data_IF_867069835274
#
_entry.id   IF_867069835274
#
_cell.length_a   1.000
_cell.length_b   1.000
_cell.length_c   1.000
_cell.angle_alpha   90.00
_cell.angle_beta   90.00
_cell.angle_gamma   90.00
#
_symmetry.space_group_name_H-M   'P 1'
#
loop_
_entity.id
_entity.type
_entity.pdbx_description
1 polymer ?
#
# COMPACT_ATOMS: atom_id res chain seq x y z
N UNK A 1 27.97 -20.97 12.38
CA UNK A 1 26.52 -20.66 12.05
C UNK A 1 26.44 -20.99 10.80
N UNK A 2 25.46 -21.99 10.30
CA UNK A 2 25.32 -22.34 9.38
C UNK A 2 23.88 -21.38 8.57
N UNK A 3 24.68 -20.39 7.66
CA UNK A 3 23.85 -20.11 6.81
C UNK A 3 22.60 -20.54 6.02
N UNK A 4 21.44 -21.53 6.30
CA UNK A 4 20.09 -22.03 6.19
C UNK A 4 20.12 -21.75 4.37
N UNK A 5 20.60 -22.58 3.65
CA UNK A 5 19.66 -22.28 2.10
C UNK A 5 18.35 -21.87 1.94
N UNK A 6 18.15 -20.83 1.78
CA UNK A 6 16.44 -20.46 1.71
C UNK A 6 15.96 -21.31 0.71
N UNK A 7 15.06 -22.38 1.35
CA UNK A 7 14.37 -24.03 0.28
C UNK A 7 13.60 -22.81 -1.23
N UNK A 8 13.69 -23.51 -1.93
CA UNK A 8 13.27 -22.36 -3.44
C UNK A 8 11.73 -22.35 -2.34
N UNK A 9 10.70 -21.70 -3.40
CA UNK A 9 9.54 -21.59 -3.20
C UNK A 9 8.34 -23.10 -4.02
N UNK A 10 7.90 -23.46 -3.39
CA UNK A 10 7.13 -24.36 -4.39
C UNK A 10 6.01 -23.61 -5.39
N UNK A 11 5.56 -24.61 -6.27
CA UNK A 11 4.58 -24.22 -6.79
C UNK A 11 3.18 -23.84 -6.27
N UNK A 12 3.21 -24.80 -5.31
CA UNK A 12 1.79 -24.28 -4.26
C UNK A 12 1.93 -23.16 -3.50
N UNK A 13 3.32 -22.68 -3.01
CA UNK A 13 4.03 -21.65 -2.40
C UNK A 13 3.20 -20.47 -3.44
N UNK A 14 3.87 -20.75 -4.37
CA UNK A 14 3.80 -18.96 -6.06
C UNK A 14 1.96 -19.27 -5.91
N UNK A 15 1.50 -20.40 -6.01
CA UNK A 15 -0.45 -20.08 -5.74
C UNK A 15 -0.72 -19.06 -4.81
N UNK A 16 -0.60 -19.61 -3.52
CA UNK A 16 -0.73 -19.10 -2.49
C UNK A 16 -0.17 -17.60 -2.65
N UNK A 17 0.70 -17.53 -2.81
CA UNK A 17 0.88 -15.76 -2.82
C UNK A 17 0.59 -15.26 -3.96
N UNK A 18 0.38 -15.54 -5.29
CA UNK A 18 -0.55 -15.28 -6.39
C UNK A 18 -2.03 -14.85 -5.75
N UNK A 19 -2.25 -15.62 -4.93
CA UNK A 19 -4.03 -15.34 -4.29
C UNK A 19 -4.02 -14.45 -3.36
N UNK A 20 -3.00 -14.11 -3.00
CA UNK A 20 -2.64 -13.21 -1.39
C UNK A 20 -2.47 -11.95 -1.64
N UNK A 21 -1.55 -11.48 -3.01
CA UNK A 21 -1.36 -10.41 -3.68
C UNK A 21 -2.81 -10.02 -4.53
N UNK A 22 -3.02 -11.34 -5.50
CA UNK A 22 -4.53 -10.60 -6.05
C UNK A 22 -5.60 -9.88 -5.29
N UNK A 23 -5.53 -10.40 -3.82
CA UNK A 23 -6.97 -10.20 -3.43
C UNK A 23 -6.51 -8.58 -2.42
N UNK A 24 -5.47 -8.79 -2.15
CA UNK A 24 -4.32 -7.32 -1.86
C UNK A 24 -4.71 -5.73 -2.75
N UNK A 25 -4.59 -6.45 -3.90
CA UNK A 25 -4.78 -5.54 -4.79
C UNK A 25 -6.18 -5.57 -5.43
N UNK A 26 -7.06 -6.15 -5.29
CA UNK A 26 -8.23 -6.01 -5.23
C UNK A 26 -9.06 -4.82 -4.16
N UNK A 27 -8.91 -5.66 -2.93
CA UNK A 27 -8.95 -4.53 -1.64
C UNK A 27 -8.79 -3.05 -1.89
N UNK A 28 -7.43 -3.22 -2.34
CA UNK A 28 -6.22 -2.18 -2.51
C UNK A 28 -7.43 -0.89 -3.74
N UNK A 29 -7.63 -1.33 -4.78
CA UNK A 29 -8.44 -0.80 -5.98
C UNK A 29 -9.71 -0.53 -5.13
N UNK A 30 -10.36 -1.51 -4.72
CA UNK A 30 -11.68 -0.54 -4.06
C UNK A 30 -11.36 0.31 -2.89
N UNK A 31 -10.70 0.71 -2.18
CA UNK A 31 -10.48 1.15 -1.52
C UNK A 31 -10.30 2.73 -1.52
N UNK A 32 -9.08 2.55 -3.24
CA UNK A 32 -9.15 3.57 -3.41
C UNK A 32 -9.71 4.53 -4.36
N UNK A 33 -10.72 3.88 -5.27
CA UNK A 33 -11.85 3.99 -6.12
C UNK A 33 -12.79 4.71 -4.65
N UNK A 34 -12.98 4.32 -3.38
CA UNK A 34 -13.88 4.56 -2.89
C UNK A 34 -13.33 5.95 -2.54
N UNK A 35 -12.26 6.10 -2.08
CA UNK A 35 -11.57 7.02 -1.24
C UNK A 35 -11.85 8.36 -2.08
N UNK A 36 -11.61 7.86 -3.50
CA UNK A 36 -11.77 8.97 -4.68
C UNK A 36 -13.15 9.46 -4.78
N UNK A 37 -14.39 8.94 -4.24
CA UNK A 37 -15.69 9.16 -4.43
C UNK A 37 -16.23 10.18 -3.22
N UNK A 38 -15.17 9.78 -1.85
CA UNK A 38 -15.34 10.77 -0.88
C UNK A 38 -14.77 12.13 -1.55
N UNK A 39 -13.78 11.91 -2.12
CA UNK A 39 -12.94 13.33 -2.46
C UNK A 39 -14.04 13.88 -3.13
N UNK A 40 -14.91 13.53 -4.13
CA UNK A 40 -15.32 14.10 -4.61
C UNK A 40 -16.98 14.71 -4.06
N UNK A 41 -16.99 13.98 -2.92
CA UNK A 41 -18.57 14.33 -2.20
C UNK A 41 -17.93 15.87 -1.02
N UNK A 42 -16.57 15.54 -0.63
CA UNK A 42 -16.25 16.81 0.07
C UNK A 42 -16.10 17.96 -0.66
N UNK A 43 -16.43 18.25 -2.49
CA UNK A 43 -16.42 19.49 -2.73
C UNK A 43 -18.21 20.13 -3.28
N UNK A 44 -19.04 18.92 -2.47
CA UNK A 44 -20.37 19.03 -2.55
C UNK A 44 -20.78 20.39 -1.79
N UNK A 45 -21.91 21.40 -1.95
CA UNK A 45 -22.35 21.95 -0.95
C UNK A 45 -23.67 21.00 -0.09
N UNK A 46 -23.39 21.34 0.45
CA UNK A 46 -24.62 20.64 1.64
C UNK A 46 -26.04 20.03 0.55
N UNK A 47 -26.56 21.52 0.38
CA UNK A 47 -27.60 20.68 -0.64
C UNK A 47 -27.24 20.35 -2.01
N UNK A 48 -26.71 20.31 -2.39
CA UNK A 48 -25.54 19.65 -3.59
C UNK A 48 -25.62 17.72 -3.22
N UNK A 49 -25.05 17.80 -1.87
CA UNK A 49 -24.65 16.66 -1.45
C UNK A 49 -26.10 15.91 -1.00
N UNK A 50 -27.05 16.36 -0.43
CA UNK A 50 -28.47 15.85 -0.42
C UNK A 50 -29.26 15.45 -1.37
N UNK A 51 -29.36 16.31 -2.69
CA UNK A 51 -30.06 15.80 -3.71
C UNK A 51 -28.81 14.69 -4.29
N UNK A 52 -27.73 14.78 -4.12
CA UNK A 52 -27.22 13.27 -5.00
C UNK A 52 -26.65 12.46 -3.64
N UNK A 53 -26.94 12.15 -2.73
CA UNK A 53 -27.07 11.10 -1.56
C UNK A 53 -27.46 9.64 -2.11
N UNK A 54 -28.67 9.50 -2.81
CA UNK A 54 -28.75 8.19 -3.51
C UNK A 54 -28.19 7.47 -4.81
N UNK A 55 -27.73 8.85 -5.48
CA UNK A 55 -26.69 8.30 -6.81
C UNK A 55 -24.77 7.85 -6.10
N UNK A 56 -24.45 8.65 -5.33
CA UNK A 56 -23.56 8.59 -4.26
C UNK A 56 -23.44 6.83 -3.82
N UNK A 57 -24.59 7.04 -2.89
CA UNK A 57 -24.51 5.46 -2.66
C UNK A 57 -24.78 4.60 -3.67
N UNK A 58 -25.71 4.58 -4.41
CA UNK A 58 -25.72 3.61 -5.58
C UNK A 58 -23.99 3.28 -6.70
N UNK A 59 -23.46 4.56 -7.14
CA UNK A 59 -21.92 4.29 -7.32
C UNK A 59 -21.15 3.96 -6.20
N UNK A 60 -21.07 4.15 -4.67
CA UNK A 60 -20.51 2.94 -3.65
C UNK A 60 -20.56 1.93 -3.79
N UNK A 61 -22.12 1.58 -4.13
CA UNK A 61 -22.43 -0.48 -3.92
C UNK A 61 -21.73 -0.75 -5.30
N UNK A 62 -21.70 0.20 -6.52
CA UNK A 62 -21.37 -0.62 -7.70
C UNK A 62 -19.96 -0.76 -7.49
N UNK A 63 -18.92 0.11 -6.92
CA UNK A 63 -17.72 -0.41 -6.50
C UNK A 63 -17.66 -1.72 -5.68
N UNK A 64 -18.35 -1.29 -5.05
CA UNK A 64 -18.48 -2.53 -3.79
C UNK A 64 -18.30 -3.91 -4.55
N UNK A 65 -19.50 -4.08 -5.54
CA UNK A 65 -20.36 -4.85 -6.28
C UNK A 65 -18.79 -5.52 -7.17
N UNK A 66 -18.31 -4.56 -7.85
CA UNK A 66 -17.56 -4.72 -9.23
C UNK A 66 -16.13 -5.39 -8.49
N UNK A 67 -15.68 -4.62 -7.22
CA UNK A 67 -14.58 -5.78 -6.36
C UNK A 67 -14.83 -7.01 -6.05
N UNK A 68 -16.38 -7.11 -5.59
CA UNK A 68 -16.72 -9.00 -5.25
C UNK A 68 -16.43 -9.63 -6.33
N UNK A 69 -17.35 -9.03 -7.69
CA UNK A 69 -17.00 -9.58 -8.45
C UNK A 69 -15.71 -10.48 -9.24
N UNK A 70 -14.70 -9.07 -9.25
CA UNK A 70 -13.50 -9.08 -9.82
C UNK A 70 -12.73 -10.24 -8.91
N UNK A 71 -12.78 -10.20 -7.80
CA UNK A 71 -12.22 -11.10 -6.63
C UNK A 71 -12.82 -12.74 -6.51
N UNK A 72 -14.48 -13.00 -7.14
CA UNK A 72 -14.80 -14.12 -7.12
C UNK A 72 -14.13 -14.50 -8.78
N UNK A 73 -14.03 -13.76 -10.44
CA UNK A 73 -13.62 -14.30 -10.88
C UNK A 73 -12.24 -14.54 -11.02
N UNK A 74 -11.20 -13.85 -10.54
CA UNK A 74 -9.70 -14.49 -10.20
C UNK A 74 -9.40 -15.45 -8.70
N UNK A 75 -10.79 -15.73 -7.82
CA UNK A 75 -10.64 -17.34 -7.18
C UNK A 75 -10.74 -18.24 -8.20
N UNK A 76 -11.92 -17.76 -9.16
CA UNK A 76 -12.54 -19.08 -9.99
C UNK A 76 -10.87 -19.49 -11.16
N UNK A 77 -10.35 -18.42 -11.64
CA UNK A 77 -9.39 -18.56 -12.61
C UNK A 77 -7.99 -19.18 -11.55
N UNK A 78 -7.40 -18.78 -10.42
CA UNK A 78 -6.62 -19.48 -9.39
C UNK A 78 -7.05 -20.78 -9.54
N UNK A 79 -7.94 -20.98 -8.66
CA UNK A 79 -8.84 -23.00 -8.62
C UNK A 79 -8.13 -23.60 -10.05
N UNK A 80 -9.06 -22.64 -11.31
CA UNK A 80 -8.61 -23.57 -12.62
C UNK A 80 -7.09 -23.91 -12.37
N UNK A 81 -6.41 -23.26 -12.67
CA UNK A 81 -5.25 -23.01 -12.49
C UNK A 81 -4.32 -24.16 -11.70
N UNK A 82 -4.67 -24.46 -10.73
CA UNK A 82 -4.41 -25.07 -8.98
C UNK A 82 -4.39 -26.54 -9.96
N UNK A 83 -6.35 -26.71 -10.54
CA UNK A 83 -6.61 -28.08 -10.55
C UNK A 83 -5.95 -28.57 -12.20
N UNK A 84 -5.18 -27.67 -12.71
CA UNK A 84 -4.35 -28.37 -13.85
C UNK A 84 -2.93 -28.97 -13.70
N UNK A 85 -2.86 -28.46 -11.99
CA UNK A 85 -1.54 -28.41 -11.88
C UNK A 85 -1.70 -29.68 -10.33
N UNK A 86 -2.71 -30.41 -10.41
CA UNK A 86 -3.49 -31.40 -9.22
C UNK A 86 -3.24 -30.87 -8.15
N UNK A 87 -3.18 -29.87 -7.75
CA UNK A 87 -3.00 -28.80 -6.55
C UNK A 87 -4.38 -28.66 -6.02
N UNK A 88 -4.77 -28.44 -4.71
CA UNK A 88 -5.66 -27.42 -3.95
C UNK A 88 -5.72 -26.57 -4.39
N UNK A 89 -7.48 -25.37 -4.67
CA UNK A 89 -7.64 -24.27 -4.33
C UNK A 89 -7.13 -23.43 -3.83
N UNK A 90 -6.34 -22.07 -3.97
CA UNK A 90 -5.29 -21.78 -3.19
C UNK A 90 -6.13 -20.75 -2.27
N UNK A 91 -5.72 -21.07 -1.06
CA UNK A 91 -6.58 -19.66 -0.29
C UNK A 91 -5.60 -18.97 0.20
N UNK A 92 -5.77 -17.20 -0.11
CA UNK A 92 -4.73 -16.17 0.55
C UNK A 92 -4.13 -16.27 2.12
N UNK A 93 -2.87 -16.30 2.62
CA UNK A 93 -2.41 -15.87 3.47
C UNK A 93 -2.94 -15.47 4.70
N UNK A 94 -3.56 -16.17 5.97
CA UNK A 94 -3.78 -15.18 7.20
C UNK A 94 -3.30 -14.09 7.25
N UNK A 95 -3.54 -13.09 7.73
CA UNK A 95 -2.76 -11.73 8.12
C UNK A 95 -1.77 -12.71 9.18
N UNK A 96 -0.10 -12.03 8.66
CA UNK A 96 0.84 -12.03 9.42
C UNK A 96 0.92 -11.27 11.09
N UNK A 97 1.21 -11.96 11.94
CA UNK A 97 1.60 -11.08 13.21
C UNK A 97 2.78 -10.11 12.50
N UNK A 98 2.59 -9.00 12.89
CA UNK A 98 3.28 -7.82 12.22
C UNK A 98 4.97 -8.13 13.16
N UNK A 99 6.17 -8.05 12.93
CA UNK A 99 7.50 -8.30 13.17
C UNK A 99 7.71 -7.08 14.01
N UNK A 100 8.93 -7.36 15.16
CA UNK A 100 8.83 -5.84 15.45
C UNK A 100 9.20 -4.39 14.89
N UNK A 101 9.62 -4.18 13.60
CA UNK A 101 10.23 -3.75 12.44
C UNK A 101 8.71 -2.69 11.95
N UNK A 102 7.97 -3.78 11.20
CA UNK A 102 6.41 -3.31 10.92
C UNK A 102 5.53 -2.99 12.49
N UNK A 103 5.58 -3.04 13.88
CA UNK A 103 5.31 -2.07 14.80
C UNK A 103 5.39 -1.30 14.57
N UNK A 104 7.08 -0.98 14.62
CA UNK A 104 7.64 0.51 14.56
C UNK A 104 7.15 1.32 13.39
N UNK A 105 6.95 0.58 12.20
CA UNK A 105 6.14 1.03 11.38
C UNK A 105 4.88 1.74 10.97
N UNK A 106 3.73 0.71 11.72
CA UNK A 106 2.53 1.38 11.96
C UNK A 106 2.37 2.06 13.20
N UNK A 107 3.25 2.53 14.20
CA UNK A 107 2.97 3.67 15.30
C UNK A 107 4.02 5.07 14.59
N UNK A 108 4.54 5.02 13.69
CA UNK A 108 4.90 5.82 12.63
C UNK A 108 4.15 6.67 11.90
N UNK A 109 2.89 7.46 12.21
CA UNK A 109 2.45 8.54 10.82
C UNK A 109 3.02 9.76 10.63
N UNK A 110 3.64 9.72 9.32
CA UNK A 110 3.76 10.93 8.95
C UNK A 110 3.39 12.09 8.24
N UNK A 111 2.92 12.89 8.61
CA UNK A 111 3.07 14.42 7.99
C UNK A 111 3.71 15.19 7.69
N UNK A 112 3.32 15.95 6.34
CA UNK A 112 4.13 16.61 5.50
C UNK A 112 4.11 18.04 6.29
N UNK A 113 5.12 18.84 6.45
CA UNK A 113 4.96 20.36 6.98
C UNK A 113 4.85 21.11 5.92
N UNK A 114 5.52 21.02 5.02
CA UNK A 114 6.26 21.64 3.89
C UNK A 114 5.02 21.14 2.82
N UNK A 115 4.15 22.22 2.40
CA UNK A 115 3.30 21.99 1.31
C UNK A 115 3.95 22.21 0.23
N UNK A 116 5.02 21.68 -0.59
CA UNK A 116 5.61 22.31 -2.25
C UNK A 116 7.00 21.05 -2.50
N UNK A 117 7.19 21.40 -3.21
CA UNK A 117 8.69 20.21 -3.92
C UNK A 117 9.41 20.61 -2.62
N UNK A 118 9.92 19.60 -2.14
CA UNK A 118 10.86 19.74 -0.53
C UNK A 118 12.98 19.86 -1.74
N UNK A 119 12.88 20.64 -1.34
CA UNK A 119 13.94 21.09 -2.13
C UNK A 119 15.50 20.87 -1.55
N UNK A 120 15.86 19.24 -1.69
CA UNK A 120 16.46 18.95 -0.68
C UNK A 120 17.91 19.91 -0.60
N UNK A 121 18.45 20.73 -1.55
CA UNK A 121 19.54 21.47 -1.50
C UNK A 121 19.24 22.58 -0.07
N UNK A 122 18.64 23.07 0.52
CA UNK A 122 18.15 23.94 1.16
C UNK A 122 18.17 23.03 2.81
N UNK A 123 17.89 21.92 2.90
CA UNK A 123 18.42 21.10 4.00
C UNK A 123 19.63 21.22 4.20
N UNK A 124 20.30 21.02 5.59
CA UNK A 124 21.66 21.04 6.99
C UNK A 124 22.32 19.91 6.01
N UNK A 125 23.82 19.95 5.95
CA UNK A 125 24.15 19.12 5.20
C UNK A 125 24.28 17.81 5.95
N UNK A 126 24.24 17.19 6.99
CA UNK A 126 24.09 16.41 7.87
C UNK A 126 22.56 15.69 7.06
N UNK A 127 21.37 16.09 7.16
CA UNK A 127 20.30 15.72 7.26
C UNK A 127 19.97 15.33 5.80
N UNK A 128 20.38 15.98 4.67
CA UNK A 128 20.87 15.59 3.18
C UNK A 128 21.51 14.40 2.85
N UNK A 129 22.72 14.28 3.73
CA UNK A 129 23.48 12.61 3.29
C UNK A 129 22.66 11.74 4.37
N UNK A 130 21.83 11.90 5.24
CA UNK A 130 21.00 10.56 5.68
C UNK A 130 19.65 10.37 4.93
N UNK A 131 19.00 11.32 4.32
CA UNK A 131 18.04 11.27 3.72
C UNK A 131 18.48 10.43 2.03
N UNK A 132 19.82 11.06 1.37
CA UNK A 132 20.27 10.49 0.35
C UNK A 132 20.60 8.68 0.99
N UNK A 133 21.20 8.77 2.13
CA UNK A 133 21.46 7.11 2.63
C UNK A 133 19.90 6.46 2.79
N UNK A 134 19.20 7.59 3.13
CA UNK A 134 17.58 6.47 3.36
C UNK A 134 17.44 5.93 2.02
N UNK A 135 17.70 6.87 0.81
CA UNK A 135 16.87 7.26 -0.64
C UNK A 135 17.15 5.98 -1.33
N UNK A 136 18.74 5.10 -1.02
CA UNK A 136 19.44 4.27 -1.58
C UNK A 136 18.66 3.81 -2.74
N UNK A 137 18.86 3.21 -3.94
CA UNK A 137 17.85 2.47 -4.23
C UNK A 137 16.49 3.12 -4.72
N UNK A 138 16.47 4.90 -4.88
CA UNK A 138 15.16 5.43 -5.13
C UNK A 138 14.04 4.50 -3.89
N UNK A 139 13.53 6.29 -3.55
CA UNK A 139 11.89 5.72 -2.76
C UNK A 139 10.72 5.66 -4.13
N UNK A 140 9.57 5.25 -3.67
CA UNK A 140 8.89 4.87 -4.28
C UNK A 140 8.20 6.64 -4.59
N UNK A 141 8.15 6.56 -5.64
CA UNK A 141 7.52 8.05 -6.61
C UNK A 141 6.51 8.20 -5.31
N UNK A 142 5.53 7.36 -5.25
CA UNK A 142 4.24 7.41 -4.70
C UNK A 142 4.36 8.07 -3.08
N UNK A 143 5.55 7.80 -2.42
CA UNK A 143 5.32 7.06 -1.02
C UNK A 143 5.20 8.94 -0.60
N UNK A 144 5.30 10.22 -1.41
CA UNK A 144 4.70 11.61 -0.86
C UNK A 144 3.88 11.94 -1.32
N UNK A 145 2.76 11.39 -1.40
CA UNK A 145 1.59 11.30 -1.82
C UNK A 145 0.41 10.78 -0.73
N UNK A 146 1.08 9.68 -0.21
CA UNK A 146 0.62 9.21 1.35
C UNK A 146 1.28 9.53 2.09
N UNK A 147 1.36 10.25 2.56
CA UNK A 147 2.19 11.17 3.62
C UNK A 147 1.22 12.34 3.98
N UNK A 148 -0.08 12.25 4.38
CA UNK A 148 -1.35 13.00 4.71
C UNK A 148 -1.36 13.58 6.11
N UNK A 149 -0.77 12.46 7.25
CA UNK A 149 -1.01 12.60 8.47
C UNK A 149 -2.16 11.56 8.76
N UNK A 150 -2.75 10.78 8.43
CA UNK A 150 -3.27 10.10 8.55
C UNK A 150 -2.88 8.53 8.36
N UNK A 151 -2.05 8.10 7.52
CA UNK A 151 -1.69 6.80 7.21
C UNK A 151 0.13 6.20 8.01
N UNK A 152 -0.03 5.28 8.26
CA UNK A 152 0.97 4.71 8.99
C UNK A 152 1.95 4.59 7.87
N UNK A 153 3.37 4.49 8.36
CA UNK A 153 4.53 4.37 7.72
C UNK A 153 4.31 2.85 6.74
N UNK A 154 3.94 1.55 7.45
CA UNK A 154 3.69 0.44 7.43
C UNK A 154 2.68 0.44 6.03
N UNK A 155 1.45 1.25 6.47
CA UNK A 155 0.07 1.24 5.49
C UNK A 155 0.92 2.08 4.09
N UNK A 156 1.61 2.85 4.30
CA UNK A 156 2.32 3.40 2.89
C UNK A 156 3.14 2.78 2.60
N UNK A 157 3.52 1.67 2.82
CA UNK A 157 4.88 0.77 2.52
C UNK A 157 4.31 -0.13 1.58
N UNK A 158 2.82 -0.74 2.03
CA UNK A 158 1.97 -1.62 1.57
C UNK A 158 1.50 -0.87 0.38
N UNK A 159 0.74 0.23 0.20
CA UNK A 159 0.11 1.00 -0.99
C UNK A 159 1.07 1.37 -2.27
N UNK A 160 2.46 1.78 -1.50
CA UNK A 160 3.27 1.81 -2.70
C UNK A 160 4.05 0.49 -3.58
N UNK A 161 3.70 -1.07 -2.86
CA UNK A 161 4.11 -2.05 -3.28
C UNK A 161 2.85 -2.04 -4.40
N UNK A 162 1.30 -1.88 -4.04
CA UNK A 162 0.02 -2.50 -4.49
C UNK A 162 0.20 -1.67 -5.43
N UNK A 163 0.71 -0.15 -5.94
CA UNK A 163 1.17 0.77 -7.01
C UNK A 163 2.04 0.19 -8.18
N UNK A 164 2.37 -0.61 -7.57
CA UNK A 164 3.36 -1.19 -8.83
C UNK A 164 4.66 -0.48 -9.50
N UNK A 165 4.74 1.23 -9.00
CA UNK A 165 5.60 1.86 -9.60
C UNK A 165 6.95 1.70 -8.70
N UNK A 166 8.32 1.17 -9.09
CA UNK A 166 9.31 0.78 -8.45
C UNK A 166 9.72 0.29 -7.32
N UNK A 167 10.95 0.02 -6.61
CA UNK A 167 10.99 -0.78 -5.94
C UNK A 167 10.39 -0.64 -4.59
N UNK A 168 9.84 -1.98 -3.87
CA UNK A 168 9.26 -2.14 -2.55
C UNK A 168 10.04 -1.12 -1.57
N UNK A 169 9.10 -0.68 -0.50
CA UNK A 169 10.08 0.72 0.34
C UNK A 169 9.63 -0.79 1.31
N UNK A 170 10.73 -1.14 1.80
CA UNK A 170 10.49 -1.96 2.98
C UNK A 170 10.84 -1.04 4.33
N UNK A 171 9.79 -1.53 5.46
CA UNK A 171 9.45 -0.97 6.66
C UNK A 171 11.14 -0.29 7.59
N UNK A 172 11.78 -1.16 7.45
CA UNK A 172 13.07 -0.28 7.83
C UNK A 172 14.12 0.68 7.29
N UNK A 173 13.40 0.83 5.71
CA UNK A 173 14.02 1.43 5.01
C UNK A 173 12.96 3.19 5.55
N UNK A 174 11.69 3.03 5.10
CA UNK A 174 10.82 4.18 5.07
C UNK A 174 11.02 4.47 7.08
N UNK A 175 11.18 3.50 7.89
CA UNK A 175 11.70 4.00 9.36
C UNK A 175 12.65 5.14 9.29
N UNK A 176 14.11 4.74 8.39
CA UNK A 176 15.68 5.51 8.44
C UNK A 176 14.95 6.74 7.53
N UNK A 177 14.30 6.87 6.72
CA UNK A 177 13.67 7.90 5.80
C UNK A 177 13.03 9.29 6.43
N UNK A 178 11.93 8.42 7.25
CA UNK A 178 11.29 9.69 8.27
C UNK A 178 11.76 9.71 9.47
N UNK A 179 12.64 9.23 9.75
CA UNK A 179 13.38 10.06 11.00
C UNK A 179 14.47 10.79 10.18
N UNK A 180 14.97 10.79 9.23
CA UNK A 180 16.09 12.05 8.62
C UNK A 180 14.97 12.65 8.21
N UNK A 181 14.18 12.83 7.68
CA UNK A 181 13.03 14.02 7.07
C UNK A 181 12.76 14.71 9.01
N UNK A 182 12.24 14.10 9.63
CA UNK A 182 11.74 14.72 10.94
C UNK A 182 13.14 15.61 11.47
N UNK A 183 14.86 15.12 11.36
CA UNK A 183 15.50 15.79 11.70
C UNK A 183 15.55 17.42 10.83
N UNK A 184 15.64 16.92 9.66
CA UNK A 184 15.63 18.25 8.71
C UNK A 184 14.58 18.60 8.83
N UNK A 185 13.72 18.83 9.64
CA UNK A 185 12.47 20.01 9.91
C UNK A 185 11.35 19.76 9.01
N UNK A 186 11.39 18.85 8.16
CA UNK A 186 10.76 18.34 7.03
C UNK A 186 9.30 17.40 7.17
#
# INVERSE_FOLDING_TARGET
>A
MSKGKKKEPTLEDKLVDAATDLRDKMDYVRDRELTALDSVTELLTEAEARRSAERLSQVRAEVDAAADLWQQRASRRLASLARRHKLAAPEPKPKKRLTPTEKKAAQVVPYRKLRGIVNNAELPKRAREEIEKASKGGLPQLILFWVNGERSLLEICRLTRLEGRGATLEPARAIRWAEAMKRAGV
#
